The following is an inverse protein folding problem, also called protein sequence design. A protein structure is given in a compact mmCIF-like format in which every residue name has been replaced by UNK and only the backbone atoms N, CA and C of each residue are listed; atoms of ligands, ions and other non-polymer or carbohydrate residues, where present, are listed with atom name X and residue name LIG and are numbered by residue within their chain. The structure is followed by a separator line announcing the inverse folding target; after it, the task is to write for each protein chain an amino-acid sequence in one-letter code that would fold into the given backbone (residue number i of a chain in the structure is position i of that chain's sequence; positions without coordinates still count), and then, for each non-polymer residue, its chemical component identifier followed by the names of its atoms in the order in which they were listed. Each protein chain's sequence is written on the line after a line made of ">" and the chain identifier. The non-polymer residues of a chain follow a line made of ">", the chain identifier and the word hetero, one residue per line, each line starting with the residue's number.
data_IF_834972680160
#
_entry.id   IF_834972680160
#
_cell.length_a   1.000
_cell.length_b   1.000
_cell.length_c   1.000
_cell.angle_alpha   90.00
_cell.angle_beta   90.00
_cell.angle_gamma   90.00
#
_symmetry.space_group_name_H-M   'P 1'
#
loop_
_entity.id
_entity.type
_entity.pdbx_description
1 polymer ?
#
# COMPACT_ATOMS: atom_id res chain seq x y z
N UNK A 1 -5.71 11.85 38.18
CA UNK A 1 -6.11 12.23 36.40
C UNK A 1 -5.08 11.72 35.88
N UNK A 2 -5.40 10.55 35.17
CA UNK A 2 -4.50 9.77 34.47
C UNK A 2 -4.93 10.08 33.13
N UNK A 3 -3.98 10.76 32.33
CA UNK A 3 -3.97 10.72 31.17
C UNK A 3 -3.79 9.54 30.54
N UNK A 4 -4.72 9.04 29.84
CA UNK A 4 -5.08 7.84 28.54
C UNK A 4 -4.39 8.28 27.65
N UNK A 5 -2.87 7.62 27.71
CA UNK A 5 -2.17 7.63 26.47
C UNK A 5 -2.37 6.43 25.75
N UNK A 6 -3.24 6.71 25.30
CA UNK A 6 -3.70 5.52 23.62
C UNK A 6 -3.03 6.55 22.76
N UNK A 7 -2.03 5.67 22.02
CA UNK A 7 -0.77 5.94 21.29
C UNK A 7 -2.33 6.07 19.77
N UNK A 8 -2.28 7.29 19.32
CA UNK A 8 -2.82 7.38 17.93
C UNK A 8 -2.26 6.27 16.78
N UNK A 9 -3.30 5.87 15.81
CA UNK A 9 -2.39 6.12 14.37
C UNK A 9 -1.35 7.28 13.95
N UNK A 10 -1.84 8.49 14.09
CA UNK A 10 -0.78 9.46 14.04
C UNK A 10 0.23 9.41 14.83
N UNK A 11 0.12 9.63 16.09
CA UNK A 11 1.57 9.35 16.97
C UNK A 11 2.58 8.38 16.34
N UNK A 12 1.83 7.36 15.74
CA UNK A 12 2.79 5.70 15.40
C UNK A 12 3.05 6.11 14.16
N UNK A 13 2.12 6.80 13.16
CA UNK A 13 3.44 7.10 11.75
C UNK A 13 4.23 8.39 12.20
N UNK A 14 4.05 9.17 13.52
CA UNK A 14 5.33 10.25 13.32
C UNK A 14 6.25 9.37 13.69
N UNK A 15 5.91 8.14 14.18
CA UNK A 15 7.53 7.98 15.03
C UNK A 15 7.94 6.79 13.92
N UNK A 16 7.02 6.37 12.70
CA UNK A 16 7.93 5.34 11.66
C UNK A 16 8.43 6.19 10.50
N UNK A 17 8.15 7.85 10.74
CA UNK A 17 8.72 8.31 9.13
C UNK A 17 9.90 9.56 9.88
N UNK A 18 9.86 8.97 11.07
CA UNK A 18 11.19 10.09 12.15
C UNK A 18 12.93 9.98 11.36
N UNK A 19 12.67 8.87 10.82
CA UNK A 19 13.93 8.42 10.10
C UNK A 19 13.74 8.68 8.76
N UNK A 20 14.72 9.77 7.61
CA UNK A 20 14.04 9.77 6.34
C UNK A 20 14.97 8.47 5.63
N UNK A 21 15.61 7.80 6.16
CA UNK A 21 16.76 6.76 5.29
C UNK A 21 16.33 5.64 5.74
N UNK A 22 15.04 5.17 6.76
CA UNK A 22 14.38 4.13 6.95
C UNK A 22 12.78 3.91 7.10
N UNK A 23 12.27 4.33 5.97
CA UNK A 23 10.98 4.88 6.14
C UNK A 23 9.69 3.39 5.98
N UNK A 24 9.45 2.89 6.55
CA UNK A 24 8.70 1.42 6.13
C UNK A 24 7.53 2.23 5.26
N UNK A 25 7.84 1.92 4.35
CA UNK A 25 6.51 2.98 3.66
C UNK A 25 5.35 2.26 3.29
N UNK A 26 5.05 1.12 3.18
CA UNK A 26 4.03 0.23 3.29
C UNK A 26 3.00 0.41 4.31
N UNK A 27 3.99 0.27 5.60
CA UNK A 27 2.96 0.44 6.78
C UNK A 27 2.52 2.21 7.03
N UNK A 28 3.70 2.70 6.61
CA UNK A 28 3.35 4.71 7.07
C UNK A 28 2.26 5.37 5.70
N UNK A 29 1.93 4.66 4.51
CA UNK A 29 0.99 4.82 4.00
C UNK A 29 -0.28 3.95 4.45
N UNK A 30 -0.35 2.81 5.05
CA UNK A 30 -1.55 2.49 5.79
C UNK A 30 -1.96 3.20 6.87
N UNK A 31 -1.28 3.32 7.40
CA UNK A 31 -1.41 4.37 8.76
C UNK A 31 -1.98 5.96 8.11
N UNK A 32 -1.26 6.64 6.77
CA UNK A 32 -2.42 8.01 6.31
C UNK A 32 -3.83 7.78 6.27
N UNK A 33 -4.23 6.25 6.00
CA UNK A 33 -5.88 5.60 5.59
C UNK A 33 -6.14 6.00 7.00
N UNK A 34 -5.74 4.97 7.85
CA UNK A 34 -5.95 4.70 9.19
C UNK A 34 -6.56 6.18 9.94
N UNK A 35 -5.69 6.91 9.81
CA UNK A 35 -5.97 8.47 10.47
C UNK A 35 -7.26 8.99 9.45
N UNK A 36 -7.31 8.70 8.78
CA UNK A 36 -8.85 8.82 7.95
C UNK A 36 -10.12 8.48 8.32
N UNK A 37 -9.28 7.26 8.53
CA UNK A 37 -10.96 5.63 8.76
C UNK A 37 -10.08 5.26 9.97
N UNK A 38 -10.09 4.90 10.90
CA UNK A 38 -9.76 4.96 12.37
C UNK A 38 -10.39 2.86 12.46
N UNK A 39 -11.29 2.50 11.28
CA UNK A 39 -11.72 1.46 11.32
C UNK A 39 -10.99 0.69 10.61
N UNK A 40 -10.79 0.98 9.45
CA UNK A 40 -9.70 0.20 8.60
C UNK A 40 -8.62 -1.01 9.46
N UNK A 41 -8.94 -2.41 8.64
CA UNK A 41 -7.98 -3.33 9.08
C UNK A 41 -6.87 -3.21 8.63
N UNK A 42 -5.89 -2.52 8.90
CA UNK A 42 -4.74 -3.13 8.28
C UNK A 42 -4.18 -4.48 8.23
N UNK A 43 -4.31 -5.31 8.89
CA UNK A 43 -3.89 -7.00 8.65
C UNK A 43 -4.77 -7.09 7.42
N UNK A 44 -6.02 -7.15 6.79
CA UNK A 44 -6.59 -7.58 5.79
C UNK A 44 -6.21 -6.84 4.68
N UNK A 45 -6.09 -5.63 4.72
CA UNK A 45 -4.83 -4.82 3.47
C UNK A 45 -3.73 -5.85 3.53
N UNK A 46 -2.65 -5.30 4.36
CA UNK A 46 -1.20 -6.34 4.55
C UNK A 46 -1.77 -7.80 3.56
N UNK A 47 -2.51 -8.30 3.83
CA UNK A 47 -3.15 -9.69 3.51
C UNK A 47 -3.17 -9.89 2.03
N UNK A 48 -4.00 -8.94 1.68
CA UNK A 48 -4.84 -8.33 0.13
C UNK A 48 -3.20 -8.70 -1.01
N UNK A 49 -2.14 -7.24 0.00
CA UNK A 49 -1.13 -7.48 -1.24
C UNK A 49 -0.15 -8.76 -1.02
N UNK A 50 -0.28 -9.10 -0.02
CA UNK A 50 0.71 -9.89 -0.01
C UNK A 50 0.38 -11.86 -0.97
N UNK A 51 -1.10 -11.68 -1.61
CA UNK A 51 -1.62 -12.13 -2.15
C UNK A 51 -1.46 -11.97 -3.81
N UNK A 52 -1.55 -10.10 -3.81
CA UNK A 52 -0.97 -9.76 -5.32
C UNK A 52 0.68 -10.29 -5.37
N UNK A 53 1.61 -9.87 -4.18
CA UNK A 53 2.53 -10.31 -4.33
C UNK A 53 3.06 -11.81 -4.88
N UNK A 54 2.17 -13.19 -4.11
CA UNK A 54 2.01 -14.29 -4.22
C UNK A 54 2.20 -15.22 -5.66
N UNK A 55 0.79 -14.12 -6.62
CA UNK A 55 0.41 -14.57 -7.46
C UNK A 55 1.40 -14.07 -8.59
N UNK A 56 2.34 -12.78 -8.55
CA UNK A 56 3.26 -12.17 -9.35
C UNK A 56 4.40 -13.02 -9.74
N UNK A 57 4.94 -13.41 -8.07
CA UNK A 57 5.93 -14.26 -7.51
C UNK A 57 5.80 -15.52 -8.54
N UNK A 58 4.48 -16.36 -8.85
CA UNK A 58 4.52 -17.66 -9.60
C UNK A 58 4.37 -17.31 -10.91
N UNK A 59 4.15 -16.21 -11.62
CA UNK A 59 4.55 -15.72 -12.81
C UNK A 59 5.67 -15.40 -13.51
N UNK A 60 6.50 -15.04 -12.18
CA UNK A 60 8.25 -14.20 -12.68
C UNK A 60 8.81 -15.79 -12.50
N UNK A 61 9.67 -15.73 -14.24
CA UNK A 61 10.66 -17.07 -14.15
C UNK A 61 11.90 -16.45 -13.57
N UNK A 62 12.64 -17.20 -12.83
CA UNK A 62 14.37 -17.08 -12.63
C UNK A 62 15.52 -16.27 -13.81
N UNK A 63 15.04 -16.71 -14.88
CA UNK A 63 15.51 -16.50 -16.62
C UNK A 63 15.30 -15.91 -16.83
N UNK A 64 13.94 -14.75 -16.62
CA UNK A 64 13.50 -13.64 -16.95
C UNK A 64 14.47 -12.30 -16.82
N UNK A 65 15.06 -12.24 -17.83
CA UNK A 65 15.74 -10.66 -17.99
C UNK A 65 14.51 -9.44 -17.58
N UNK A 66 15.38 -8.28 -17.30
CA UNK A 66 14.63 -7.29 -17.01
C UNK A 66 13.78 -6.74 -17.67
N UNK A 67 13.59 -6.56 -19.06
CA UNK A 67 12.58 -6.34 -19.84
C UNK A 67 11.37 -7.19 -20.06
N UNK A 68 11.63 -8.59 -19.92
CA UNK A 68 10.61 -9.55 -19.83
C UNK A 68 9.69 -9.16 -18.45
N UNK A 69 11.05 -9.16 -17.25
CA UNK A 69 10.16 -8.37 -16.03
C UNK A 69 9.36 -7.66 -16.00
N UNK A 70 9.48 -6.33 -16.59
CA UNK A 70 8.81 -5.10 -16.39
C UNK A 70 7.75 -5.18 -17.09
N UNK A 71 8.04 -6.27 -18.93
CA UNK A 71 6.59 -6.36 -19.53
C UNK A 71 5.27 -6.82 -18.75
N UNK A 72 5.78 -7.93 -17.84
CA UNK A 72 5.11 -8.90 -16.92
C UNK A 72 4.26 -8.17 -16.27
N UNK A 73 4.82 -6.83 -15.14
CA UNK A 73 4.77 -5.83 -14.06
C UNK A 73 3.50 -5.23 -14.54
N UNK A 74 4.01 -4.62 -16.12
CA UNK A 74 3.33 -3.37 -16.77
C UNK A 74 1.77 -4.67 -17.23
N UNK A 75 2.06 -5.90 -17.43
CA UNK A 75 0.45 -6.29 -17.68
C UNK A 75 -0.34 -7.24 -16.42
N UNK A 76 0.54 -7.26 -15.71
CA UNK A 76 -0.28 -7.35 -14.03
C UNK A 76 -1.11 -6.46 -13.46
N UNK A 77 -0.07 -5.58 -13.95
CA UNK A 77 -0.71 -4.17 -12.92
C UNK A 77 -1.81 -3.63 -13.78
N UNK A 78 -2.13 -3.21 -15.31
CA UNK A 78 -2.80 -2.57 -15.95
C UNK A 78 -3.72 -3.89 -16.57
N UNK A 79 -3.56 -4.52 -17.03
CA UNK A 79 -4.39 -5.36 -17.61
C UNK A 79 -5.00 -6.65 -16.95
N UNK A 80 -4.06 -7.25 -16.23
CA UNK A 80 -5.14 -7.99 -14.87
C UNK A 80 -5.77 -7.21 -13.96
N UNK A 81 -5.20 -6.08 -12.64
CA UNK A 81 -5.60 -6.15 -11.58
C UNK A 81 -6.53 -4.57 -12.66
N UNK A 82 -6.27 -4.09 -13.75
CA UNK A 82 -6.76 -2.86 -14.28
C UNK A 82 -6.85 -1.53 -13.26
N UNK A 83 -5.49 -1.28 -12.77
CA UNK A 83 -5.01 -0.15 -12.77
C UNK A 83 -4.93 1.09 -13.56
N UNK A 84 -5.61 2.05 -13.41
CA UNK A 84 -5.23 2.90 -13.79
C UNK A 84 -5.66 4.51 -13.32
N UNK A 85 -5.78 5.58 -13.91
CA UNK A 85 -6.28 7.34 -13.20
C UNK A 85 -7.45 7.04 -13.07
N UNK A 86 -7.97 7.40 -11.88
CA UNK A 86 -9.15 8.07 -11.68
C UNK A 86 -9.50 9.61 -12.40
N UNK A 87 -10.01 8.97 -13.68
CA UNK A 87 -10.54 10.20 -14.80
C UNK A 87 -11.74 10.92 -13.98
N UNK A 88 -12.33 10.17 -13.47
CA UNK A 88 -13.60 10.63 -12.82
C UNK A 88 -13.11 11.74 -11.71
N UNK A 89 -12.58 11.41 -10.65
CA UNK A 89 -12.16 12.45 -9.55
C UNK A 89 -10.21 12.32 -9.42
N UNK A 90 -9.98 13.33 -10.26
CA UNK A 90 -8.47 12.95 -10.15
C UNK A 90 -7.83 13.41 -8.19
N UNK A 91 -8.53 14.45 -7.86
CA UNK A 91 -7.82 14.69 -6.52
C UNK A 91 -8.91 13.98 -5.44
N UNK A 92 -9.85 13.05 -5.86
CA UNK A 92 -10.26 11.79 -4.64
C UNK A 92 -9.11 11.74 -3.67
N UNK A 93 -9.01 11.20 -2.25
CA UNK A 93 -7.98 11.01 -1.29
C UNK A 93 -8.50 9.86 -1.51
N UNK A 94 -9.42 9.14 -1.89
CA UNK A 94 -8.97 7.78 -1.67
C UNK A 94 -8.25 6.94 -2.80
N UNK A 95 -7.83 7.90 -3.89
CA UNK A 95 -6.56 7.25 -4.81
C UNK A 95 -5.16 7.70 -4.26
N UNK A 96 -5.17 7.68 -3.15
CA UNK A 96 -3.73 7.71 -2.04
C UNK A 96 -3.54 6.63 -1.28
N UNK A 97 -5.01 5.84 -0.97
CA UNK A 97 -5.53 4.78 -0.29
C UNK A 97 -5.13 3.56 -0.39
N UNK A 98 -4.62 2.68 -0.25
CA UNK A 98 -3.97 1.59 -0.29
C UNK A 98 -5.08 0.25 -0.06
N UNK A 99 -6.17 0.82 0.76
CA UNK A 99 -7.05 -0.19 0.96
C UNK A 99 -7.92 0.30 -0.29
N UNK A 100 -8.21 0.86 -1.12
CA UNK A 100 -8.99 1.29 -2.36
C UNK A 100 -9.03 0.39 -3.54
N UNK A 101 -7.68 -0.34 -3.08
CA UNK A 101 -6.84 -0.73 -4.55
C UNK A 101 -7.34 -1.73 -4.78
#
# INVERSE_FOLDING_TARGET
>A
MTTDYTTTALDYFANLVQDDDAIPLFEAAMLIAQDAEPAIDLSATQFTFDLLVQRLRQRIKREHNAIQKLRLLIHYFYQDLGFGPNLNNYYDPDNSYLHCV
#
